data_IF_832413010318
#
_entry.id   IF_832413010318
#
_cell.length_a   1.000
_cell.length_b   1.000
_cell.length_c   1.000
_cell.angle_alpha   90.00
_cell.angle_beta   90.00
_cell.angle_gamma   90.00
#
_symmetry.space_group_name_H-M   'P 1'
#
loop_
_entity.id
_entity.type
_entity.pdbx_description
1 polymer ?
#
# COMPACT_ATOMS: atom_id res chain seq x y z
N UNK A 1 12.87 53.89 -29.72
CA UNK A 1 12.77 52.80 -29.67
C UNK A 1 12.71 51.79 -28.64
N UNK A 2 11.88 51.23 -28.23
CA UNK A 2 11.69 50.56 -26.98
C UNK A 2 11.95 49.35 -26.73
N UNK A 3 12.87 48.70 -26.12
CA UNK A 3 13.51 47.98 -26.02
C UNK A 3 12.25 47.27 -24.72
N UNK A 4 11.40 46.21 -25.17
CA UNK A 4 10.84 45.30 -24.07
C UNK A 4 11.09 44.62 -23.76
N UNK A 5 12.13 44.40 -22.82
CA UNK A 5 12.74 42.99 -21.40
C UNK A 5 11.41 42.28 -21.33
N UNK A 6 11.73 41.13 -21.92
CA UNK A 6 10.69 39.83 -21.68
C UNK A 6 11.17 38.81 -20.27
N UNK A 7 10.87 39.57 -19.45
CA UNK A 7 11.39 38.64 -18.30
C UNK A 7 10.22 37.32 -17.86
N UNK A 8 10.75 36.37 -18.32
CA UNK A 8 10.67 34.80 -18.35
C UNK A 8 10.51 34.38 -16.66
N UNK A 9 9.80 34.43 -16.51
CA UNK A 9 9.51 33.63 -14.55
C UNK A 9 9.71 32.31 -14.64
N UNK A 10 10.62 31.71 -14.65
CA UNK A 10 10.34 30.11 -14.70
C UNK A 10 10.57 29.58 -13.29
N UNK A 11 8.74 29.00 -13.36
CA UNK A 11 8.61 28.52 -11.75
C UNK A 11 8.73 27.26 -11.72
N UNK A 12 9.46 27.22 -11.04
CA UNK A 12 10.74 25.72 -10.48
C UNK A 12 9.05 25.63 -9.50
N UNK A 13 8.09 24.25 -9.99
CA UNK A 13 7.32 24.12 -9.24
C UNK A 13 7.75 22.35 -8.17
N UNK A 14 8.43 23.24 -7.25
CA UNK A 14 8.85 22.28 -6.35
C UNK A 14 7.87 21.05 -5.95
N UNK A 15 8.05 20.19 -6.44
CA UNK A 15 7.26 18.62 -5.45
C UNK A 15 8.00 18.51 -4.27
N UNK A 16 6.75 18.80 -3.40
CA UNK A 16 7.69 18.79 -2.34
C UNK A 16 7.51 17.36 -0.98
N UNK A 17 7.42 16.51 -1.97
CA UNK A 17 7.16 15.11 -1.72
C UNK A 17 7.89 14.16 -2.69
N UNK A 18 9.81 14.08 -2.96
CA UNK A 18 10.28 13.17 -3.42
C UNK A 18 9.90 11.51 -2.80
N UNK A 19 8.88 10.66 -3.52
CA UNK A 19 8.86 9.21 -2.94
C UNK A 19 10.23 8.63 -4.12
N UNK A 20 10.71 7.85 -3.03
CA UNK A 20 11.74 6.88 -3.92
C UNK A 20 10.98 5.38 -4.60
N UNK A 21 11.25 5.51 -5.72
CA UNK A 21 10.25 4.04 -6.29
C UNK A 21 11.42 3.18 -6.64
N UNK A 22 11.49 2.09 -6.60
CA UNK A 22 12.56 1.09 -6.68
C UNK A 22 11.86 -0.29 -7.20
N UNK A 23 12.27 -0.85 -8.18
CA UNK A 23 11.37 -1.69 -8.58
C UNK A 23 12.31 -3.60 -8.02
N UNK A 24 11.68 -4.26 -7.31
CA UNK A 24 11.64 -5.30 -6.33
C UNK A 24 10.95 -6.69 -7.46
N UNK A 25 11.06 -7.75 -7.76
CA UNK A 25 10.51 -9.00 -8.00
C UNK A 25 9.52 -9.34 -6.55
N UNK A 26 8.19 -9.66 -6.81
CA UNK A 26 7.63 -10.86 -5.71
C UNK A 26 7.70 -11.96 -5.97
N UNK A 27 8.51 -12.51 -4.27
CA UNK A 27 8.85 -13.76 -4.30
C UNK A 27 7.84 -14.96 -3.47
N UNK A 28 7.06 -14.12 -2.84
CA UNK A 28 6.37 -14.62 -1.36
C UNK A 28 5.39 -13.72 -1.02
N UNK A 29 4.05 -14.13 -1.02
CA UNK A 29 2.66 -13.29 -0.03
C UNK A 29 3.04 -14.07 1.04
N UNK A 30 3.07 -12.88 2.18
CA UNK A 30 3.10 -13.56 3.38
C UNK A 30 1.42 -13.53 3.97
N UNK A 31 0.57 -12.76 4.02
CA UNK A 31 -0.73 -12.24 4.07
C UNK A 31 -1.24 -11.35 3.05
N UNK A 32 -2.71 -11.38 3.43
CA UNK A 32 -3.23 -10.25 2.37
C UNK A 32 -2.57 -8.66 2.24
N UNK A 33 -1.38 -8.07 2.94
CA UNK A 33 -1.02 -6.71 3.03
C UNK A 33 0.41 -7.03 3.26
N UNK A 34 0.95 -8.15 3.04
CA UNK A 34 2.76 -8.22 3.31
C UNK A 34 3.21 -9.24 2.59
N UNK A 35 4.31 -9.18 1.65
CA UNK A 35 4.96 -9.90 0.51
C UNK A 35 6.80 -9.63 0.56
N UNK A 36 7.00 -10.77 0.17
CA UNK A 36 8.33 -10.85 0.48
C UNK A 36 9.04 -10.25 -1.15
N UNK A 37 10.19 -9.45 -1.37
CA UNK A 37 10.87 -9.28 -2.52
C UNK A 37 11.80 -9.36 -2.92
N UNK A 38 12.54 -9.54 -4.20
CA UNK A 38 13.94 -9.45 -4.07
C UNK A 38 14.39 -8.04 -4.69
N UNK A 39 14.94 -7.57 -4.49
CA UNK A 39 15.90 -6.13 -4.79
C UNK A 39 17.23 -5.60 -5.32
N UNK A 40 17.61 -5.19 -6.01
CA UNK A 40 18.67 -5.16 -6.54
C UNK A 40 19.57 -6.49 -6.88
N UNK A 41 20.99 -6.84 -5.83
CA UNK A 41 21.48 -7.81 -5.79
C UNK A 41 20.69 -9.07 -5.38
N UNK A 42 19.67 -9.71 -5.89
CA UNK A 42 18.86 -10.64 -4.74
C UNK A 42 18.54 -10.22 -3.21
N UNK A 43 18.78 -8.88 -2.71
CA UNK A 43 18.88 -8.43 -1.17
C UNK A 43 16.68 -8.80 -1.10
N UNK A 44 16.65 -9.56 0.25
CA UNK A 44 15.57 -9.87 0.24
C UNK A 44 14.77 -8.58 1.22
N UNK A 45 13.39 -8.30 0.49
CA UNK A 45 13.07 -7.16 1.73
C UNK A 45 11.19 -7.48 2.13
N UNK A 46 10.92 -7.39 3.40
CA UNK A 46 10.16 -7.39 3.17
C UNK A 46 9.00 -6.36 3.28
N UNK A 47 7.71 -6.07 2.45
CA UNK A 47 6.82 -4.98 2.00
C UNK A 47 5.53 -5.33 2.67
N UNK A 48 5.56 -3.99 3.41
CA UNK A 48 4.00 -3.96 3.98
C UNK A 48 3.22 -2.75 3.66
N UNK A 49 2.25 -3.73 2.61
CA UNK A 49 1.49 -2.34 1.67
C UNK A 49 0.69 -1.12 3.18
N UNK A 50 1.21 -0.03 2.65
CA UNK A 50 0.91 1.61 2.44
C UNK A 50 -0.94 1.20 3.01
N UNK A 51 -1.13 2.05 4.16
CA UNK A 51 -2.53 2.58 4.36
C UNK A 51 -3.61 1.53 4.22
N UNK A 52 -3.24 -0.09 4.11
CA UNK A 52 -4.69 -1.13 3.95
C UNK A 52 -4.08 -2.17 5.29
N UNK A 53 -5.10 -2.46 5.78
CA UNK A 53 -4.69 -3.53 6.96
C UNK A 53 -6.45 -4.69 6.83
N UNK A 54 -5.60 -6.22 6.23
CA UNK A 54 -5.92 -7.30 5.21
C UNK A 54 -6.69 -8.18 6.91
N UNK A 55 -7.49 -8.65 6.74
CA UNK A 55 -7.56 -9.82 7.92
C UNK A 55 -6.57 -10.56 7.53
N UNK A 56 -6.16 -11.37 8.98
CA UNK A 56 -5.33 -12.01 9.32
C UNK A 56 -5.55 -13.57 8.64
N UNK A 57 -3.96 -14.46 8.56
CA UNK A 57 -4.67 -15.58 7.67
C UNK A 57 -5.60 -16.64 8.52
N UNK A 58 -6.14 -16.28 9.76
CA UNK A 58 -6.55 -17.02 10.58
C UNK A 58 -7.67 -16.49 10.93
N UNK A 59 -7.89 -15.43 10.68
CA UNK A 59 -9.38 -14.57 10.60
C UNK A 59 -10.19 -14.37 9.43
N UNK A 60 -11.65 -15.22 9.29
CA UNK A 60 -12.47 -15.21 7.88
C UNK A 60 -11.89 -13.81 6.88
N UNK A 61 -12.01 -14.30 5.59
CA UNK A 61 -11.30 -13.44 4.36
C UNK A 61 -9.76 -13.34 4.69
N UNK A 62 -9.22 -14.23 5.76
CA UNK A 62 -7.85 -13.68 5.46
C UNK A 62 -7.06 -14.51 4.47
N UNK A 63 -7.89 -15.90 4.16
CA UNK A 63 -6.71 -16.80 3.46
C UNK A 63 -7.40 -16.00 1.94
N UNK A 64 -8.62 -15.58 1.38
CA UNK A 64 -9.20 -15.21 0.20
C UNK A 64 -8.21 -13.62 -0.17
N UNK A 65 -7.85 -12.90 0.97
CA UNK A 65 -7.19 -12.08 0.63
C UNK A 65 -5.90 -12.34 0.52
N UNK A 66 -5.21 -13.33 1.30
CA UNK A 66 -3.57 -13.50 0.82
C UNK A 66 -3.91 -14.48 -0.73
N UNK A 67 -4.76 -14.97 -0.88
CA UNK A 67 -4.91 -16.00 -2.15
C UNK A 67 -4.74 -14.79 -3.20
N UNK A 68 -5.70 -14.08 -3.22
CA UNK A 68 -6.24 -12.84 -4.20
C UNK A 68 -4.60 -11.39 -4.87
N UNK A 69 -4.22 -11.82 -3.56
CA UNK A 69 -2.80 -11.12 -3.43
C UNK A 69 -1.73 -12.03 -4.19
N UNK A 70 -1.79 -13.37 -3.93
CA UNK A 70 -1.03 -14.13 -4.10
C UNK A 70 -0.83 -14.47 -6.05
N UNK A 71 -2.79 -14.47 -6.42
CA UNK A 71 -3.17 -14.17 -7.93
C UNK A 71 -2.60 -13.36 -8.74
N UNK A 72 -2.31 -12.14 -8.43
CA UNK A 72 -1.96 -10.78 -9.20
C UNK A 72 -0.48 -10.90 -8.99
N UNK A 73 0.07 -11.11 -7.81
CA UNK A 73 1.46 -10.55 -7.75
C UNK A 73 2.75 -11.59 -7.36
N UNK A 74 2.39 -13.15 -7.48
CA UNK A 74 3.70 -13.92 -7.54
C UNK A 74 3.91 -13.98 -8.45
N UNK A 75 5.28 -13.78 -8.15
CA UNK A 75 6.80 -14.03 -9.71
C UNK A 75 6.53 -12.59 -10.06
N UNK A 76 5.62 -11.57 -9.95
CA UNK A 76 5.77 -10.10 -10.65
C UNK A 76 6.73 -9.54 -10.34
N UNK A 77 7.13 -8.62 -11.37
CA UNK A 77 7.80 -7.20 -11.00
C UNK A 77 7.34 -6.40 -10.52
N UNK A 78 7.37 -5.29 -9.67
CA UNK A 78 6.50 -4.62 -9.37
C UNK A 78 7.01 -3.23 -8.84
N UNK A 79 6.37 -1.95 -8.89
CA UNK A 79 7.48 -0.84 -8.35
C UNK A 79 7.24 -0.87 -6.99
N UNK A 80 8.13 -0.45 -6.23
CA UNK A 80 7.35 0.24 -4.74
C UNK A 80 7.48 1.73 -4.25
N UNK A 81 6.94 2.13 -4.35
CA UNK A 81 6.67 3.63 -3.61
C UNK A 81 6.89 4.02 -2.54
N UNK A 82 8.01 4.52 -1.62
CA UNK A 82 7.95 4.18 -0.44
C UNK A 82 9.09 5.83 0.22
N UNK A 83 8.64 5.91 1.43
CA UNK A 83 9.70 6.80 1.88
C UNK A 83 11.40 6.42 1.63
N UNK A 84 12.02 7.35 1.19
CA UNK A 84 13.17 7.27 0.90
C UNK A 84 14.52 7.24 2.79
N UNK A 85 15.24 6.41 2.32
CA UNK A 85 16.24 7.07 3.78
C UNK A 85 17.64 8.09 3.26
N UNK A 86 18.48 8.46 3.74
CA UNK A 86 19.54 8.96 3.41
C UNK A 86 20.51 8.37 2.57
N UNK A 87 20.26 6.97 2.94
CA UNK A 87 21.69 5.95 1.91
C UNK A 87 20.45 5.03 1.08
N UNK A 88 19.29 4.71 1.52
CA UNK A 88 18.79 3.67 0.57
C UNK A 88 17.38 4.54 -0.16
N UNK A 89 16.80 3.65 -0.93
CA UNK A 89 15.39 4.30 -1.65
C UNK A 89 13.85 3.88 -0.74
N UNK A 90 14.41 3.20 0.52
CA UNK A 90 13.27 2.78 1.57
C UNK A 90 13.60 3.17 2.83
N UNK A 91 12.72 3.41 3.63
CA UNK A 91 12.83 3.52 5.37
C UNK A 91 12.32 2.05 5.75
N UNK A 92 13.23 1.51 7.14
CA UNK A 92 12.60 0.37 7.72
C UNK A 92 11.87 1.10 8.57
N UNK A 93 10.59 0.34 9.00
CA UNK A 93 9.57 0.79 9.80
C UNK A 93 10.10 -0.22 10.98
N UNK A 94 9.20 -0.50 12.11
CA UNK A 94 9.14 -0.73 13.43
C UNK A 94 9.85 -2.58 13.27
N UNK A 95 9.18 -3.06 12.34
CA UNK A 95 8.95 -4.75 12.23
C UNK A 95 10.42 -5.10 10.95
N UNK A 96 11.09 -3.62 11.00
CA UNK A 96 11.98 -4.32 9.96
C UNK A 96 11.36 -4.20 8.38
N UNK A 97 10.25 -3.89 8.34
CA UNK A 97 9.24 -4.07 7.02
C UNK A 97 9.76 -2.66 6.53
N UNK A 98 9.68 -2.65 4.83
CA UNK A 98 9.39 -1.54 4.32
C UNK A 98 7.95 -1.22 4.38
N UNK A 99 7.51 0.03 4.37
CA UNK A 99 6.16 0.32 4.34
C UNK A 99 5.98 1.22 3.00
N UNK A 100 5.15 0.60 2.19
CA UNK A 100 5.15 1.30 0.65
C UNK A 100 3.88 1.10 -0.15
N UNK A 101 3.92 1.72 -0.87
CA UNK A 101 2.35 1.21 -2.46
C UNK A 101 3.10 0.86 -3.11
N UNK A 102 2.70 -0.88 -3.25
CA UNK A 102 2.69 -1.26 -4.47
C UNK A 102 2.57 -0.94 -5.76
N UNK A 103 2.67 -1.65 -6.77
CA UNK A 103 2.57 -0.48 -8.04
C UNK A 103 2.55 -1.73 -8.95
N UNK A 104 1.50 -2.17 -9.83
CA UNK A 104 1.94 -3.42 -11.06
C UNK A 104 1.24 -2.33 -12.47
N UNK A 105 1.88 -2.45 -13.13
CA UNK A 105 1.62 -2.14 -14.72
C UNK A 105 0.75 -0.71 -14.40
N UNK A 106 0.91 0.06 -13.54
CA UNK A 106 0.87 1.19 -13.55
C UNK A 106 -0.64 1.79 -12.46
N UNK A 107 -0.67 0.57 -11.87
CA UNK A 107 -2.07 0.01 -10.90
C UNK A 107 -1.86 -0.01 -9.65
N UNK A 108 -2.46 0.43 -8.48
CA UNK A 108 -1.74 0.93 -7.43
C UNK A 108 -2.58 -0.54 -6.25
N UNK A 109 -2.09 -1.64 -6.11
CA UNK A 109 -2.46 -2.48 -5.94
C UNK A 109 -2.88 -2.82 -4.81
N UNK A 110 -2.28 -1.93 -3.99
CA UNK A 110 -3.31 -1.29 -2.06
C UNK A 110 -4.97 -0.59 -2.04
N UNK A 111 -4.88 -0.04 -3.07
CA UNK A 111 -6.10 0.40 -3.81
C UNK A 111 -6.87 -1.06 -3.89
N UNK A 112 -6.47 -1.92 -4.83
CA UNK A 112 -7.18 -2.87 -5.38
C UNK A 112 -7.66 -4.11 -4.42
N UNK A 113 -7.15 -3.95 -3.43
CA UNK A 113 -7.22 -4.66 -2.33
C UNK A 113 -8.51 -4.31 -1.30
N UNK A 114 -8.81 -2.56 -1.41
CA UNK A 114 -9.82 -2.34 -0.89
C UNK A 114 -10.93 -2.22 -1.82
N UNK A 115 -10.85 -2.15 -2.93
CA UNK A 115 -11.88 -2.36 -3.98
C UNK A 115 -12.44 -3.64 -4.05
N UNK A 116 -11.86 -4.90 -3.68
CA UNK A 116 -12.26 -6.20 -3.88
C UNK A 116 -12.63 -6.79 -2.37
N UNK A 117 -12.88 -5.36 -1.54
CA UNK A 117 -13.28 -5.73 0.00
C UNK A 117 -12.40 -7.09 0.66
N UNK A 118 -10.82 -6.68 0.19
CA UNK A 118 -10.11 -7.93 0.73
C UNK A 118 -9.50 -7.41 1.83
N UNK A 119 -9.21 -5.88 2.16
CA UNK A 119 -8.72 -5.21 3.10
C UNK A 119 -9.21 -4.10 3.31
N UNK A 120 -8.63 -3.55 4.98
CA UNK A 120 -9.53 -2.46 5.39
C UNK A 120 -9.19 -0.97 4.93
N UNK A 121 -9.20 0.23 4.92
CA UNK A 121 -8.38 1.53 4.79
C UNK A 121 -8.03 1.59 5.93
N UNK A 122 -6.64 1.42 6.14
CA UNK A 122 -6.10 1.27 7.96
C UNK A 122 -5.44 2.90 8.26
N UNK A 123 -6.68 3.97 8.96
CA UNK A 123 -6.24 5.49 9.12
C UNK A 123 -5.75 5.65 9.77
N UNK A 124 -4.97 4.83 10.92
CA UNK A 124 -4.32 4.99 12.07
C UNK A 124 -3.00 5.86 11.82
N UNK A 125 -2.31 5.68 10.25
CA UNK A 125 -1.45 6.05 10.01
C UNK A 125 -1.26 7.23 8.86
N UNK A 126 -2.50 7.34 8.95
CA UNK A 126 -3.15 8.01 7.81
C UNK A 126 -2.03 9.69 7.22
N UNK A 127 -1.40 9.94 8.33
CA UNK A 127 -0.54 10.74 8.05
C UNK A 127 0.97 10.39 7.43
N UNK A 128 1.21 9.20 6.83
CA UNK A 128 2.21 8.53 6.29
C UNK A 128 1.29 8.32 4.74
N UNK A 129 0.47 8.92 4.46
CA UNK A 129 -0.12 8.36 3.17
C UNK A 129 -0.35 9.90 2.29
N UNK A 130 -0.53 10.70 1.29
CA UNK A 130 -0.43 11.49 0.98
C UNK A 130 -2.20 11.83 0.46
N UNK A 131 -2.67 12.74 0.77
CA UNK A 131 -4.12 13.09 0.88
C UNK A 131 -4.99 12.33 -0.32
N UNK A 132 -4.97 12.53 -1.42
CA UNK A 132 -5.41 12.10 -3.00
C UNK A 132 -5.77 10.45 -3.00
N UNK A 133 -4.50 9.94 -2.18
CA UNK A 133 -4.28 8.57 -2.31
C UNK A 133 -5.64 8.33 -0.86
N UNK A 134 -5.42 9.07 0.13
CA UNK A 134 -7.01 8.62 1.45
C UNK A 134 -8.07 8.64 1.04
N UNK A 135 -7.93 10.03 0.13
CA UNK A 135 -9.47 10.16 -0.44
C UNK A 135 -10.04 8.80 -1.45
N UNK A 136 -9.35 8.44 -2.01
CA UNK A 136 -9.38 7.09 -3.10
C UNK A 136 -9.45 6.03 -2.32
N UNK A 137 -8.52 5.95 -1.21
CA UNK A 137 -8.89 4.35 -0.28
C UNK A 137 -10.29 4.67 0.14
N UNK A 138 -10.84 5.94 1.17
CA UNK A 138 -11.96 6.14 1.76
C UNK A 138 -12.71 5.65 0.75
N UNK A 139 -13.11 6.47 -0.47
CA UNK A 139 -14.06 6.08 -1.50
C UNK A 139 -14.38 4.66 -1.92
N UNK A 140 -12.79 4.08 -2.17
CA UNK A 140 -13.43 2.80 -2.85
C UNK A 140 -13.73 1.89 -1.39
N UNK A 141 -12.94 1.90 -0.28
CA UNK A 141 -13.57 1.21 0.85
C UNK A 141 -15.40 1.24 1.30
N UNK A 142 -15.98 2.53 0.94
CA UNK A 142 -17.27 3.23 1.06
C UNK A 142 -18.32 2.51 0.55
N UNK A 143 -17.67 2.49 -1.36
CA UNK A 143 -18.26 1.52 -2.27
C UNK A 143 -18.50 0.23 -2.09
N UNK A 144 -17.03 -0.39 -1.51
CA UNK A 144 -16.91 -1.55 -1.44
C UNK A 144 -17.93 -2.36 -0.72
N UNK A 145 -17.56 -1.51 0.44
CA UNK A 145 -19.21 -1.63 1.84
C UNK A 145 -20.58 -0.98 1.37
N UNK A 146 -21.21 -0.78 0.13
CA UNK A 146 -21.97 -0.37 -0.18
C UNK A 146 -23.06 -1.08 -0.86
N UNK A 147 -21.70 -2.13 -1.73
CA UNK A 147 -22.07 -3.64 -2.86
C UNK A 147 -21.88 -4.93 -2.00
N UNK A 148 -21.75 -4.83 -0.65
CA UNK A 148 -21.28 -6.17 0.13
C UNK A 148 -20.33 -6.56 -0.37
N UNK A 149 -19.05 -6.03 -1.34
CA UNK A 149 -18.05 -7.27 -2.13
C UNK A 149 -17.11 -7.63 -1.03
N UNK A 150 -17.05 -8.71 -0.51
CA UNK A 150 -15.64 -9.34 -0.33
C UNK A 150 -16.49 -9.40 1.13
N UNK A 151 -15.14 -8.62 2.33
CA UNK A 151 -15.34 -8.59 3.89
C UNK A 151 -16.59 -8.25 4.18
N UNK A 152 -17.15 -7.20 3.20
CA UNK A 152 -18.61 -6.30 3.30
C UNK A 152 -19.70 -7.15 3.31
N UNK A 153 -19.75 -8.57 2.83
CA UNK A 153 -20.72 -9.04 2.58
C UNK A 153 -21.18 -9.92 4.11
N UNK A 154 -20.28 -9.74 5.36
CA UNK A 154 -20.61 -9.57 6.54
C UNK A 154 -21.69 -8.49 7.10
N UNK A 155 -22.36 -8.89 8.04
CA UNK A 155 -22.91 -7.94 8.87
C UNK A 155 -22.43 -7.02 9.62
N UNK A 156 -20.98 -7.64 10.14
CA UNK A 156 -20.52 -7.05 11.13
C UNK A 156 -18.79 -7.94 11.06
N UNK A 157 -18.26 -7.23 10.14
CA UNK A 157 -16.90 -7.47 9.81
C UNK A 157 -15.64 -7.09 10.66
N UNK A 158 -15.23 -7.93 11.13
CA UNK A 158 -14.34 -7.74 12.46
C UNK A 158 -13.42 -7.11 11.83
N UNK A 159 -12.52 -5.93 12.10
CA UNK A 159 -11.49 -5.50 11.65
C UNK A 159 -9.68 -6.17 12.41
N UNK A 160 -9.18 -6.17 11.36
CA UNK A 160 -7.90 -7.18 12.00
C UNK A 160 -7.34 -6.34 13.43
N UNK A 161 -7.17 -5.54 13.23
CA UNK A 161 -6.53 -4.75 14.65
C UNK A 161 -7.61 -5.14 15.79
N UNK A 162 -8.35 -5.24 15.82
CA UNK A 162 -9.43 -5.84 16.59
C UNK A 162 -9.34 -7.49 16.93
N UNK A 163 -9.41 -8.23 15.71
CA UNK A 163 -8.87 -9.43 15.91
C UNK A 163 -7.67 -9.67 16.76
N UNK A 164 -6.33 -9.11 16.19
CA UNK A 164 -5.33 -9.08 16.90
C UNK A 164 -5.34 -8.73 18.44
N UNK A 165 -6.19 -7.84 18.79
CA UNK A 165 -6.12 -7.79 20.05
C UNK A 165 -7.29 -8.49 21.13
N UNK A 166 -7.87 -9.38 20.57
CA UNK A 166 -8.47 -10.53 21.20
C UNK A 166 -8.05 -11.69 21.12
N UNK A 167 -6.75 -11.81 20.08
CA UNK A 167 -6.04 -12.78 20.05
C UNK A 167 -4.72 -12.80 20.45
N UNK A 168 -4.13 -11.96 21.14
CA UNK A 168 -3.38 -11.58 21.69
C UNK A 168 -2.98 -12.75 23.37
N UNK A 169 -2.40 -13.59 22.36
CA UNK A 169 -2.21 -14.87 24.05
C UNK A 169 -1.60 -13.55 25.22
N UNK A 170 -2.19 -13.87 26.13
CA UNK A 170 -1.67 -12.96 27.53
C UNK A 170 -0.28 -14.23 28.17
#
# INVERSE_FOLDING_TARGET
>A
MYLKSFLIVMLFLLSPYSFADFNAKVVKIIDGDTIDVLYGNNQKLRIRLLGIDAPELKQHFGYESSFYLNKILNGKSVAIISSPDKNKPYTLGYYKRVIGKVVLNGGDINLEMIKEGLAWHFKKYKKNQPIDERRSYNKAESEARKKYIGLWSEDNPLPPWKWRQQNRKR
#
